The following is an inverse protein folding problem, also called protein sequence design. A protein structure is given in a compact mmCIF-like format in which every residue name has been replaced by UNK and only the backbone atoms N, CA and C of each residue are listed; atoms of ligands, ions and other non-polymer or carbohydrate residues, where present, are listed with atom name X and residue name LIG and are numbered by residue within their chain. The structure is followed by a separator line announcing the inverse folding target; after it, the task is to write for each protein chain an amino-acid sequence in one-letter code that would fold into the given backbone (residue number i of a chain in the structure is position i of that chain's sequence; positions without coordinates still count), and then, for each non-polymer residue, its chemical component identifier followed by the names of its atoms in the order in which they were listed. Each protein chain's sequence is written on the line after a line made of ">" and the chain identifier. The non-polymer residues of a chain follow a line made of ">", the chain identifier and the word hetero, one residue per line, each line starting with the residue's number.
data_IF_657942115036
#
_entry.id   IF_657942115036
#
_cell.length_a   1.000
_cell.length_b   1.000
_cell.length_c   1.000
_cell.angle_alpha   90.00
_cell.angle_beta   90.00
_cell.angle_gamma   90.00
#
_symmetry.space_group_name_H-M   'P 1'
#
loop_
_entity.id
_entity.type
_entity.pdbx_description
1 polymer ?
#
# COMPACT_ATOMS: atom_id res chain seq x y z
N UNK A 1 -15.46 -4.14 -6.49
CA UNK A 1 -15.37 -3.23 -6.25
C UNK A 1 -13.87 -3.25 -5.03
N UNK A 2 -13.12 -2.14 -5.22
CA UNK A 2 -12.51 -1.79 -4.19
C UNK A 2 -12.78 -0.44 -3.34
N UNK A 3 -12.89 -0.55 -2.18
CA UNK A 3 -13.28 0.95 -1.43
C UNK A 3 -12.35 1.22 -0.29
N UNK A 4 -11.74 2.76 -0.23
CA UNK A 4 -10.98 2.97 0.67
C UNK A 4 -11.17 4.29 0.96
N UNK A 5 -10.55 4.60 2.26
CA UNK A 5 -10.55 6.42 2.74
C UNK A 5 -9.66 6.80 2.33
N UNK A 6 -9.84 8.60 1.79
CA UNK A 6 -9.25 9.18 1.76
C UNK A 6 -9.01 10.59 2.81
N UNK A 7 -8.15 10.90 3.62
CA UNK A 7 -8.27 12.28 4.02
C UNK A 7 -7.26 13.18 3.46
N UNK A 8 -7.59 14.54 3.83
CA UNK A 8 -6.51 15.90 3.72
C UNK A 8 -6.18 16.69 4.75
N UNK A 9 -6.36 15.79 5.82
CA UNK A 9 -6.12 16.19 7.05
C UNK A 9 -7.27 16.80 8.18
N UNK A 10 -8.58 17.50 7.22
CA UNK A 10 -9.62 17.90 7.89
C UNK A 10 -10.78 17.35 7.20
N UNK A 11 -11.11 16.69 6.63
CA UNK A 11 -12.53 15.52 6.33
C UNK A 11 -11.48 14.03 5.72
N UNK A 12 -12.56 13.34 6.42
CA UNK A 12 -12.61 12.07 5.73
C UNK A 12 -13.46 11.18 4.56
N UNK A 13 -12.99 11.09 3.49
CA UNK A 13 -14.56 10.88 1.99
C UNK A 13 -14.19 8.89 1.96
N UNK A 14 -15.01 8.57 1.63
CA UNK A 14 -15.10 6.95 0.51
C UNK A 14 -15.07 6.94 -0.62
N UNK A 15 -13.80 6.39 -0.73
CA UNK A 15 -13.60 6.07 -2.58
C UNK A 15 -13.75 5.10 -2.89
N UNK A 16 -14.11 4.69 -4.29
CA UNK A 16 -14.29 3.16 -4.62
C UNK A 16 -13.90 3.45 -6.38
N UNK A 17 -13.47 2.09 -6.75
CA UNK A 17 -12.79 1.86 -7.90
C UNK A 17 -13.73 0.85 -8.09
N UNK A 18 -14.33 0.73 -9.01
CA UNK A 18 -15.17 -0.19 -9.53
C UNK A 18 -14.84 -1.34 -11.39
N UNK A 19 -15.24 -2.03 -10.84
CA UNK A 19 -15.15 -3.00 -12.18
C UNK A 19 -13.91 -3.85 -12.13
N UNK A 20 -13.47 -4.66 -13.23
CA UNK A 20 -12.24 -5.66 -12.70
C UNK A 20 -10.84 -5.05 -13.48
N UNK A 21 -10.45 -3.68 -13.36
CA UNK A 21 -9.26 -2.76 -13.80
C UNK A 21 -8.60 -2.50 -13.15
N UNK A 22 -7.15 -2.34 -14.34
CA UNK A 22 -5.77 -2.06 -13.53
C UNK A 22 -5.97 -1.13 -12.03
N UNK A 23 -6.68 0.14 -12.62
CA UNK A 23 -7.13 0.79 -11.46
C UNK A 23 -7.48 0.40 -10.06
N UNK A 24 -8.19 -0.64 -10.20
CA UNK A 24 -8.93 -1.51 -9.02
C UNK A 24 -7.58 -2.20 -7.97
N UNK A 25 -6.73 -3.15 -9.20
CA UNK A 25 -5.50 -3.41 -8.45
C UNK A 25 -4.74 -2.41 -7.70
N UNK A 26 -4.70 -1.08 -7.94
CA UNK A 26 -4.25 -0.15 -7.52
C UNK A 26 -4.02 0.32 -6.52
N UNK A 27 -5.86 0.61 -6.53
CA UNK A 27 -6.20 1.12 -5.40
C UNK A 27 -6.44 -0.14 -4.26
N UNK A 28 -6.31 -1.36 -4.19
CA UNK A 28 -6.03 -2.01 -3.44
C UNK A 28 -4.92 -2.38 -2.81
N UNK A 29 -3.76 -1.93 -3.67
CA UNK A 29 -2.36 -2.19 -3.08
C UNK A 29 -2.29 -0.68 -2.37
N UNK A 30 -2.83 0.21 -2.34
CA UNK A 30 -2.82 1.39 -1.59
C UNK A 30 -2.37 1.27 -0.33
N UNK A 31 -1.98 1.70 0.88
CA UNK A 31 -2.03 1.16 1.90
C UNK A 31 -1.83 2.91 3.05
N UNK A 32 -2.32 2.78 4.11
CA UNK A 32 -2.03 4.02 5.27
C UNK A 32 -1.01 4.59 5.17
N UNK A 33 -1.05 6.35 4.80
CA UNK A 33 0.26 7.16 4.34
C UNK A 33 0.86 7.25 3.03
N UNK A 34 0.26 6.38 2.39
CA UNK A 34 0.37 6.74 0.61
C UNK A 34 -0.36 8.34 0.25
N UNK A 35 0.54 9.10 -0.20
CA UNK A 35 -0.52 10.36 -0.61
C UNK A 35 -0.64 10.16 -2.37
N UNK A 36 -1.96 10.51 -2.18
CA UNK A 36 -2.73 9.93 -3.84
C UNK A 36 -3.36 11.76 -4.46
N UNK A 37 -3.46 12.02 -5.27
CA UNK A 37 -4.65 12.33 -6.38
C UNK A 37 -5.57 11.73 -6.88
N UNK A 38 -6.62 12.02 -6.56
CA UNK A 38 -8.00 11.71 -7.25
C UNK A 38 -8.56 12.12 -8.36
N UNK A 39 -9.02 11.21 -9.26
CA UNK A 39 -9.72 12.11 -10.18
C UNK A 39 -10.90 11.52 -10.57
N UNK A 40 -11.83 11.75 -10.70
CA UNK A 40 -13.19 11.48 -10.39
C UNK A 40 -14.41 12.22 -10.20
N UNK A 41 -15.80 11.38 -9.67
CA UNK A 41 -16.72 12.45 -9.80
C UNK A 41 -18.02 11.57 -8.51
N UNK A 42 -18.73 12.22 -7.53
CA UNK A 42 -19.32 11.73 -6.68
C UNK A 42 -20.55 11.69 -7.54
N UNK A 43 -21.61 10.62 -7.25
CA UNK A 43 -22.69 10.60 -7.62
C UNK A 43 -23.80 11.24 -6.20
N UNK A 44 -25.08 12.10 -6.80
CA UNK A 44 -26.16 12.59 -5.85
C UNK A 44 -26.55 11.93 -4.86
N UNK A 45 -26.29 10.82 -4.83
CA UNK A 45 -27.42 9.74 -3.92
C UNK A 45 -26.13 8.83 -2.79
N UNK A 46 -25.02 8.65 -3.65
CA UNK A 46 -24.05 8.22 -2.60
C UNK A 46 -22.81 9.28 -2.09
N UNK A 47 -22.99 9.27 -0.91
CA UNK A 47 -21.63 10.30 -0.51
C UNK A 47 -19.95 9.05 -0.24
N UNK A 48 -19.93 9.09 -1.90
CA UNK A 48 -18.49 8.09 -2.41
C UNK A 48 -18.04 8.43 -3.87
N UNK A 49 -17.20 8.59 -4.18
CA UNK A 49 -16.64 9.59 -4.63
C UNK A 49 -15.62 8.17 -6.00
N UNK A 50 -16.66 8.09 -6.84
CA UNK A 50 -16.12 7.28 -7.87
C UNK A 50 -14.64 7.50 -9.13
N UNK A 51 -13.73 6.88 -8.77
CA UNK A 51 -12.30 6.81 -8.72
C UNK A 51 -12.19 6.35 -10.66
N UNK A 52 -11.40 7.53 -11.87
CA UNK A 52 -11.70 7.42 -12.86
C UNK A 52 -10.22 7.35 -13.28
N UNK A 53 -8.98 7.89 -12.18
CA UNK A 53 -7.81 7.90 -12.25
C UNK A 53 -7.39 8.60 -10.67
N UNK A 54 -6.10 7.98 -10.45
CA UNK A 54 -5.08 7.79 -9.21
C UNK A 54 -3.89 8.51 -9.80
N UNK A 55 -3.35 9.29 -9.02
CA UNK A 55 -1.93 10.03 -9.01
C UNK A 55 -1.50 9.13 -7.73
N UNK A 56 -0.13 8.65 -8.08
CA UNK A 56 0.53 8.32 -6.81
C UNK A 56 1.72 9.65 -6.80
N UNK A 57 1.49 10.49 -5.65
CA UNK A 57 2.33 11.26 -5.30
C UNK A 57 3.62 10.72 -4.28
N UNK A 58 2.87 9.88 -3.26
CA UNK A 58 4.39 9.34 -2.52
C UNK A 58 3.64 7.87 -2.23
N UNK A 59 4.79 7.18 -1.84
CA UNK A 59 4.33 5.85 -1.42
C UNK A 59 5.16 5.42 0.05
N UNK A 60 4.12 5.02 0.75
CA UNK A 60 4.70 4.93 2.33
C UNK A 60 5.19 3.51 2.20
N UNK A 61 6.31 3.68 3.09
CA UNK A 61 7.13 2.43 3.53
C UNK A 61 6.49 1.50 4.59
N UNK A 62 6.67 0.30 3.92
CA UNK A 62 6.34 -0.66 4.97
C UNK A 62 7.66 -1.21 5.44
N UNK A 63 7.25 -1.85 6.75
CA UNK A 63 8.28 -2.79 6.68
C UNK A 63 8.04 -4.27 7.63
N UNK A 64 8.10 -5.18 7.01
CA UNK A 64 8.01 -6.49 7.97
C UNK A 64 9.08 -6.59 9.06
N UNK A 65 8.58 -7.56 10.12
CA UNK A 65 9.15 -7.72 11.47
C UNK A 65 9.62 -9.63 11.05
N UNK A 66 10.97 -9.45 11.00
CA UNK A 66 11.97 -10.73 11.24
C UNK A 66 12.91 -11.20 12.10
N UNK A 67 12.73 -12.25 12.05
CA UNK A 67 13.15 -12.82 13.29
C UNK A 67 15.17 -12.14 12.81
N UNK A 68 15.62 -12.20 14.35
CA UNK A 68 17.05 -11.65 13.97
C UNK A 68 17.94 -13.02 13.59
N UNK A 69 19.08 -12.92 12.57
CA UNK A 69 20.15 -14.08 12.51
C UNK A 69 21.01 -13.78 13.41
N UNK A 70 21.38 -15.28 13.66
CA UNK A 70 22.33 -15.91 14.82
C UNK A 70 23.75 -15.32 14.35
N UNK A 71 24.56 -14.30 15.88
CA UNK A 71 25.94 -13.98 14.86
C UNK A 71 26.94 -14.64 14.65
N UNK A 72 26.77 -16.13 15.21
CA UNK A 72 27.93 -16.76 15.57
C UNK A 72 27.41 -18.04 13.70
N UNK A 73 26.48 -18.32 13.93
CA UNK A 73 26.10 -19.34 12.78
C UNK A 73 25.22 -18.97 11.48
N UNK A 74 25.02 -17.81 12.02
CA UNK A 74 24.57 -17.03 10.61
C UNK A 74 23.19 -17.49 10.42
N UNK A 75 22.42 -18.56 11.06
CA UNK A 75 21.34 -19.27 10.77
C UNK A 75 19.85 -18.11 11.44
N UNK A 76 18.51 -18.08 10.80
CA UNK A 76 17.76 -17.21 10.92
C UNK A 76 17.12 -18.06 12.94
N UNK A 77 16.86 -17.07 13.63
CA UNK A 77 16.59 -17.29 14.81
C UNK A 77 15.29 -18.18 15.24
N UNK A 78 14.55 -18.91 16.38
CA UNK A 78 13.37 -19.00 16.08
C UNK A 78 12.96 -17.93 17.40
N UNK A 79 11.27 -17.70 17.42
CA UNK A 79 10.61 -16.73 18.27
C UNK A 79 10.79 -17.98 19.58
N UNK A 80 10.64 -17.58 21.15
CA UNK A 80 10.49 -18.15 21.66
C UNK A 80 9.18 -17.76 22.64
N UNK A 81 8.27 -17.17 22.15
CA UNK A 81 7.01 -16.30 22.09
C UNK A 81 6.82 -15.26 22.14
N UNK A 82 5.96 -14.45 22.82
CA UNK A 82 5.60 -13.19 22.84
C UNK A 82 5.93 -12.77 24.29
N UNK A 83 6.87 -11.54 24.01
CA UNK A 83 8.04 -11.11 24.96
C UNK A 83 9.23 -12.36 25.61
N UNK A 84 9.38 -12.84 25.08
CA UNK A 84 10.38 -14.13 25.55
C UNK A 84 12.17 -13.95 24.52
N UNK A 85 11.91 -13.15 23.34
CA UNK A 85 13.18 -13.37 22.74
C UNK A 85 13.54 -14.64 21.39
N UNK A 86 14.58 -14.47 21.26
CA UNK A 86 14.96 -15.37 19.98
C UNK A 86 15.70 -16.33 20.77
N UNK A 87 15.61 -17.29 19.97
CA UNK A 87 16.95 -18.58 20.29
C UNK A 87 17.42 -19.01 18.64
N UNK A 88 18.79 -19.07 19.08
CA UNK A 88 19.42 -20.00 17.72
C UNK A 88 19.69 -21.39 18.08
N UNK A 89 18.54 -22.07 16.77
CA UNK A 89 18.12 -23.44 16.89
C UNK A 89 19.80 -24.57 17.25
N UNK A 90 20.87 -24.16 16.65
CA UNK A 90 22.28 -24.27 16.65
C UNK A 90 23.32 -24.26 17.98
N UNK A 91 23.42 -22.90 18.03
CA UNK A 91 23.96 -21.97 18.71
C UNK A 91 23.72 -22.31 20.61
N UNK A 92 22.52 -22.38 20.50
CA UNK A 92 21.18 -22.00 21.87
C UNK A 92 21.26 -20.83 22.30
N UNK A 93 22.65 -19.68 21.51
CA UNK A 93 22.03 -18.73 21.67
C UNK A 93 20.93 -17.91 21.75
N UNK A 94 20.77 -16.92 22.95
CA UNK A 94 19.37 -16.20 23.22
C UNK A 94 19.35 -14.79 23.07
N UNK A 95 18.63 -14.20 21.76
CA UNK A 95 18.41 -12.26 22.05
C UNK A 95 17.20 -12.34 22.33
N UNK A 96 17.01 -11.02 23.01
CA UNK A 96 16.02 -10.22 23.44
C UNK A 96 15.08 -9.69 22.09
N UNK A 97 13.81 -9.09 22.76
CA UNK A 97 12.79 -8.74 21.72
C UNK A 97 13.81 -7.51 21.10
N UNK A 98 14.02 -6.85 21.62
CA UNK A 98 15.43 -5.58 20.73
C UNK A 98 15.57 -6.16 19.49
N UNK A 99 16.43 -7.31 19.09
CA UNK A 99 16.91 -7.82 18.09
C UNK A 99 16.11 -8.43 16.95
N UNK A 100 14.87 -8.01 16.90
CA UNK A 100 13.64 -7.95 15.86
C UNK A 100 14.36 -6.64 14.78
N UNK A 101 14.13 -7.49 13.50
CA UNK A 101 14.52 -6.62 12.50
C UNK A 101 13.71 -6.21 11.75
N UNK A 102 13.54 -4.84 11.16
CA UNK A 102 12.33 -4.44 10.40
C UNK A 102 13.06 -4.48 9.12
N UNK A 103 12.69 -5.27 8.11
CA UNK A 103 12.90 -5.11 6.29
C UNK A 103 11.65 -3.95 6.17
N UNK A 104 12.20 -3.11 5.16
CA UNK A 104 11.30 -2.70 4.24
C UNK A 104 11.19 -3.29 3.08
N UNK A 105 9.91 -3.85 2.80
CA UNK A 105 9.18 -4.32 1.76
C UNK A 105 8.92 -3.83 0.54
N UNK A 106 9.31 -4.12 -0.60
CA UNK A 106 9.46 -3.62 -1.93
C UNK A 106 7.99 -3.14 -2.31
N UNK A 107 7.09 -2.21 -2.57
CA UNK A 107 5.76 -1.85 -3.34
C UNK A 107 5.97 -2.23 -4.67
N UNK A 108 4.82 -2.81 -5.14
CA UNK A 108 4.59 -2.74 -6.37
C UNK A 108 3.78 -1.61 -6.96
N UNK A 109 4.07 -1.08 -6.56
CA UNK A 109 3.71 0.10 -7.36
C UNK A 109 4.69 1.61 -7.55
N UNK A 110 4.17 2.36 -8.98
CA UNK A 110 5.03 3.29 -8.74
C UNK A 110 4.47 4.61 -8.73
N UNK A 111 5.38 5.57 -8.73
CA UNK A 111 5.27 7.67 -8.39
C UNK A 111 4.57 7.66 -10.04
N UNK A 112 3.88 7.17 -9.86
CA UNK A 112 2.86 7.78 -11.63
C UNK A 112 1.32 7.84 -11.68
N UNK A 113 0.83 8.41 -12.60
CA UNK A 113 -0.60 8.38 -12.89
C UNK A 113 -1.00 7.25 -13.71
N UNK A 114 -2.45 6.55 -12.90
CA UNK A 114 -3.03 5.54 -13.72
C UNK A 114 -4.44 5.63 -13.67
N UNK A 115 -4.18 5.56 -15.17
CA UNK A 115 -6.06 5.48 -15.60
C UNK A 115 -7.46 4.05 -15.97
N UNK A 116 -8.46 4.57 -15.16
CA UNK A 116 -8.92 3.14 -16.38
C UNK A 116 -8.68 2.90 -17.16
N UNK A 117 -8.92 1.54 -18.02
CA UNK A 117 -8.63 1.20 -19.17
C UNK A 117 -9.97 2.46 -20.46
N UNK A 118 -9.56 1.65 -21.68
CA UNK A 118 -10.24 2.94 -22.57
C UNK A 118 -11.98 2.53 -22.71
N UNK A 119 -12.42 1.36 -22.21
CA UNK A 119 -13.43 0.66 -22.08
C UNK A 119 -14.69 1.17 -20.57
N UNK A 120 -13.82 2.14 -20.02
CA UNK A 120 -14.25 2.15 -18.55
C UNK A 120 -14.69 3.71 -18.28
N UNK A 121 -13.73 4.11 -19.44
CA UNK A 121 -13.34 5.67 -19.75
C UNK A 121 -14.64 6.52 -19.47
N UNK A 122 -15.05 7.31 -18.58
CA UNK A 122 -16.34 8.66 -18.79
C UNK A 122 -16.08 9.75 -19.67
N UNK A 123 -17.01 9.78 -20.55
CA UNK A 123 -16.79 10.92 -21.51
C UNK A 123 -16.08 11.66 -21.59
N UNK A 124 -16.26 12.69 -20.05
CA UNK A 124 -15.25 14.26 -19.81
C UNK A 124 -14.19 13.36 -19.25
N UNK A 125 -13.81 12.13 -18.84
CA UNK A 125 -12.26 12.32 -18.22
C UNK A 125 -11.33 12.00 -19.47
N UNK A 126 -10.49 13.56 -18.97
CA UNK A 126 -9.63 13.53 -20.29
C UNK A 126 -8.28 12.41 -20.01
N UNK A 127 -7.64 11.62 -21.14
CA UNK A 127 -6.92 10.67 -21.07
C UNK A 127 -5.64 11.26 -20.77
N UNK A 128 -4.72 10.32 -19.95
CA UNK A 128 -3.63 10.54 -19.96
C UNK A 128 -2.40 10.99 -21.21
N UNK A 129 -2.49 10.46 -22.38
CA UNK A 129 -2.45 10.85 -23.85
C UNK A 129 -2.38 11.75 -24.49
N UNK A 130 -3.15 12.93 -23.64
CA UNK A 130 -3.53 14.49 -23.40
C UNK A 130 -3.12 15.54 -22.50
N UNK A 131 -2.46 14.75 -21.78
CA UNK A 131 -1.86 15.37 -21.19
C UNK A 131 -0.10 15.82 -21.68
N UNK A 132 0.18 17.31 -21.40
CA UNK A 132 1.88 17.64 -21.82
C UNK A 132 2.42 17.41 -20.31
N UNK A 133 2.86 16.50 -20.43
CA UNK A 133 3.26 16.37 -18.97
C UNK A 133 4.94 16.30 -19.03
#
# INVERSE_FOLDING_TARGET
>A
HTFFKISDGTATFTCAAYGVTRLKNIAFNLVKGDKVRLYGGIESHKDTFNIEKIEILELAKIYKKENPVCPNCKIRMKSEGTNKGFQCKNCKLRLKNDAVKFIEVPRNLKQEIYEVEPGHRRHLSKQLCRYKI
#
